data_IF_634504587600
#
_entry.id   IF_634504587600
#
_cell.length_a   1.000
_cell.length_b   1.000
_cell.length_c   1.000
_cell.angle_alpha   90.00
_cell.angle_beta   90.00
_cell.angle_gamma   90.00
#
_symmetry.space_group_name_H-M   'P 1'
#
loop_
_entity.id
_entity.type
_entity.pdbx_description
1 polymer ?
#
# COMPACT_ATOMS: atom_id res chain seq x y z
N UNK A 1 -10.23 39.99 13.98
CA UNK A 1 -9.04 39.51 13.62
C UNK A 1 -8.51 38.65 15.28
N UNK A 2 -7.76 37.41 15.01
CA UNK A 2 -6.31 37.47 13.92
C UNK A 2 -6.71 35.97 13.92
N UNK A 3 -6.40 35.29 12.69
CA UNK A 3 -6.08 34.12 12.09
C UNK A 3 -6.13 32.73 12.93
N UNK A 4 -6.82 31.85 12.28
CA UNK A 4 -6.84 30.33 12.80
C UNK A 4 -5.62 30.25 12.90
N UNK A 5 -4.75 29.31 13.81
CA UNK A 5 -3.79 29.04 13.69
C UNK A 5 -3.97 27.68 12.75
N UNK A 6 -3.65 27.46 11.79
CA UNK A 6 -3.45 26.01 10.87
C UNK A 6 -2.19 25.12 11.58
N UNK A 7 -2.76 24.17 12.64
CA UNK A 7 -1.35 23.38 12.94
C UNK A 7 -0.31 23.80 11.75
N UNK A 8 0.97 22.98 11.36
CA UNK A 8 1.75 22.80 10.50
C UNK A 8 1.57 21.50 9.86
N UNK A 9 0.29 21.38 9.13
CA UNK A 9 0.41 20.44 8.59
C UNK A 9 1.25 20.30 7.41
N UNK A 10 2.10 19.07 7.78
CA UNK A 10 3.37 18.36 6.61
C UNK A 10 2.05 17.33 5.81
N UNK A 11 1.47 17.30 4.96
CA UNK A 11 0.90 16.21 4.77
C UNK A 11 1.87 15.27 4.08
N UNK A 12 3.02 15.91 3.24
CA UNK A 12 3.96 14.63 2.92
C UNK A 12 4.67 13.69 4.09
N UNK A 13 4.16 14.00 5.23
CA UNK A 13 4.81 12.93 6.07
C UNK A 13 3.61 11.78 6.28
N UNK A 14 1.96 11.70 5.80
CA UNK A 14 1.20 11.44 6.19
C UNK A 14 0.89 9.95 5.04
N UNK A 15 1.67 10.26 4.00
CA UNK A 15 1.84 9.30 3.52
C UNK A 15 2.52 7.41 3.71
N UNK A 16 3.97 8.01 4.63
CA UNK A 16 4.43 6.86 5.15
C UNK A 16 3.60 6.38 6.18
N UNK A 17 3.23 7.15 7.52
CA UNK A 17 2.18 7.19 8.45
C UNK A 17 1.04 5.89 8.30
N UNK A 18 0.30 6.24 7.08
CA UNK A 18 -0.58 5.38 6.50
C UNK A 18 0.22 4.22 6.32
N UNK A 19 1.41 4.11 5.50
CA UNK A 19 1.29 2.90 4.79
C UNK A 19 2.31 1.76 6.28
N UNK A 20 2.92 2.22 7.32
CA UNK A 20 2.89 1.76 8.42
C UNK A 20 1.78 1.10 9.19
N UNK A 21 0.91 1.85 8.78
CA UNK A 21 -0.61 1.57 9.94
C UNK A 21 -1.40 0.51 9.29
N UNK A 22 -1.13 0.61 8.10
CA UNK A 22 -1.79 -0.30 7.03
C UNK A 22 -1.24 -1.89 7.06
N UNK A 23 -0.10 -1.97 6.62
CA UNK A 23 1.01 -2.89 7.34
C UNK A 23 0.34 -3.37 8.28
N UNK A 24 0.11 -2.74 9.53
CA UNK A 24 0.11 -3.65 10.61
C UNK A 24 -1.21 -3.84 10.93
N UNK A 25 -2.31 -3.19 9.99
CA UNK A 25 -3.69 -4.03 9.73
C UNK A 25 -3.65 -4.76 9.36
N UNK A 26 -2.50 -5.25 7.99
CA UNK A 26 -2.76 -6.16 7.21
C UNK A 26 -2.17 -7.52 7.86
N UNK A 27 -0.96 -7.03 8.79
CA UNK A 27 -0.71 -8.13 9.26
C UNK A 27 -1.18 -8.95 10.75
N UNK A 28 -2.11 -8.14 11.18
CA UNK A 28 -3.32 -8.29 11.85
C UNK A 28 -4.39 -9.07 11.30
N UNK A 29 -4.89 -8.90 9.67
CA UNK A 29 -6.09 -10.34 8.89
C UNK A 29 -6.94 -9.00 8.74
N UNK A 30 -6.73 -7.23 9.19
CA UNK A 30 -7.75 -6.09 8.75
C UNK A 30 -7.54 -5.61 7.65
N UNK A 31 -8.01 -6.90 6.71
CA UNK A 31 -7.87 -6.24 5.42
C UNK A 31 -8.84 -5.00 4.61
N UNK A 32 -9.94 -4.52 4.99
CA UNK A 32 -10.43 -3.42 5.02
C UNK A 32 -10.09 -2.39 5.51
N UNK A 33 -8.92 -2.48 6.86
CA UNK A 33 -8.13 -1.15 7.18
C UNK A 33 -7.16 -1.39 7.28
N UNK A 34 -6.63 -1.59 6.51
CA UNK A 34 -5.31 -1.88 5.74
C UNK A 34 -5.76 -1.42 4.29
N UNK A 35 -6.24 -1.65 3.40
CA UNK A 35 -6.69 -1.18 2.21
C UNK A 35 -7.27 -0.03 2.25
N UNK A 36 -7.76 0.30 3.47
CA UNK A 36 -8.44 2.08 3.28
C UNK A 36 -7.14 2.71 3.37
N UNK A 37 -6.22 2.40 4.38
CA UNK A 37 -5.29 3.14 4.55
C UNK A 37 -3.76 2.98 3.37
N UNK A 38 -3.90 2.33 2.49
CA UNK A 38 -3.08 2.06 1.29
C UNK A 38 -3.81 3.21 0.35
N UNK A 39 -4.83 2.95 0.20
CA UNK A 39 -5.48 4.12 -0.47
C UNK A 39 -5.05 5.56 -0.51
N UNK A 40 -5.54 5.89 0.88
CA UNK A 40 -4.88 7.22 1.82
C UNK A 40 -3.25 7.46 1.34
N UNK A 41 -2.40 6.43 1.53
CA UNK A 41 -1.15 6.40 0.83
C UNK A 41 -0.65 6.88 -0.43
N UNK A 42 -1.52 6.30 -1.58
CA UNK A 42 -2.01 6.63 -2.84
C UNK A 42 -1.81 7.87 -2.84
N UNK A 43 -3.06 8.93 -2.18
CA UNK A 43 -3.16 10.42 -2.55
C UNK A 43 -1.99 11.33 -2.23
N UNK A 44 -0.55 11.09 -1.93
CA UNK A 44 -0.27 11.72 -1.98
C UNK A 44 0.91 11.77 -3.06
N UNK A 45 0.76 12.50 -4.20
CA UNK A 45 1.40 12.35 -5.30
C UNK A 45 3.31 13.40 -5.35
N UNK A 46 3.66 13.18 -4.39
CA UNK A 46 4.90 13.68 -4.34
C UNK A 46 5.67 12.92 -4.84
N UNK A 47 6.72 13.50 -6.06
CA UNK A 47 7.94 12.57 -6.69
C UNK A 47 8.53 11.74 -5.29
N UNK A 48 8.59 12.27 -4.24
CA UNK A 48 10.29 11.93 -3.16
C UNK A 48 9.00 10.56 -2.53
N UNK A 49 7.79 10.20 -2.61
CA UNK A 49 6.67 9.25 -1.87
C UNK A 49 6.86 8.24 -2.85
N UNK A 50 6.90 8.51 -4.39
CA UNK A 50 7.00 7.26 -5.11
C UNK A 50 7.06 5.77 -4.69
N UNK A 51 8.15 5.75 -3.86
CA UNK A 51 8.40 4.36 -3.47
C UNK A 51 7.32 4.04 -2.35
N UNK A 52 6.90 5.02 -1.54
CA UNK A 52 5.61 4.47 -0.48
C UNK A 52 4.29 4.05 -1.59
N UNK A 53 4.09 4.60 -2.39
CA UNK A 53 2.67 4.37 -3.79
C UNK A 53 2.93 2.97 -4.14
N UNK A 54 4.57 2.72 -4.47
CA UNK A 54 4.53 1.21 -4.92
C UNK A 54 4.45 0.28 -3.83
N UNK A 55 4.15 0.56 -2.71
CA UNK A 55 4.68 -0.32 -1.87
C UNK A 55 3.23 -0.46 -1.50
N UNK A 56 2.45 0.48 -1.63
CA UNK A 56 0.81 0.67 -1.28
C UNK A 56 0.00 -0.04 -2.16
N UNK A 57 0.31 0.08 -3.76
CA UNK A 57 0.12 -0.79 -4.88
C UNK A 57 0.14 -1.62 -4.41
N UNK A 58 1.26 -3.07 -3.97
CA UNK A 58 1.97 -4.79 -3.51
C UNK A 58 0.98 -4.48 -2.85
N UNK A 59 0.71 -4.35 -1.80
CA UNK A 59 0.09 -4.13 -0.62
C UNK A 59 -1.39 -4.80 -0.65
N UNK A 60 -1.72 -3.65 -1.44
CA UNK A 60 -3.31 -3.90 -2.50
C UNK A 60 -3.95 -5.14 -3.16
N UNK A 61 -2.58 -5.42 -3.75
CA UNK A 61 -2.47 -6.60 -4.96
C UNK A 61 -2.48 -7.47 -3.51
N UNK A 62 -1.65 -7.54 -2.63
CA UNK A 62 -1.98 -8.56 -1.62
C UNK A 62 -3.16 -9.24 -0.84
N UNK A 63 -3.57 -7.95 -0.27
CA UNK A 63 -5.08 -7.99 0.20
C UNK A 63 -6.19 -8.38 -1.13
N UNK A 64 -6.03 -8.68 -2.22
CA UNK A 64 -6.94 -9.04 -3.17
C UNK A 64 -6.98 -10.03 -3.57
N UNK A 65 -5.09 -10.53 -3.56
CA UNK A 65 -5.10 -12.35 -3.45
C UNK A 65 -5.59 -12.55 -2.47
N UNK A 66 -5.14 -12.35 -1.57
CA UNK A 66 -5.87 -12.86 -0.31
C UNK A 66 -7.13 -12.91 0.00
N UNK A 67 -8.07 -12.49 -0.78
CA UNK A 67 -9.71 -12.39 -1.02
C UNK A 67 -9.90 -12.93 -2.56
N UNK A 68 -8.85 -13.90 -2.62
CA UNK A 68 -9.21 -14.95 -4.02
C UNK A 68 -9.50 -14.08 -5.07
N UNK A 69 -9.24 -12.57 -5.51
CA UNK A 69 -9.77 -11.89 -6.39
C UNK A 69 -8.58 -11.51 -7.09
N UNK A 70 -8.21 -12.19 -7.72
CA UNK A 70 -6.59 -12.74 -8.60
C UNK A 70 -6.84 -11.36 -9.92
N UNK A 71 -7.84 -11.30 -10.42
CA UNK A 71 -7.77 -10.20 -11.29
C UNK A 71 -7.29 -8.85 -11.01
N UNK A 72 -8.34 -8.63 -10.05
CA UNK A 72 -7.69 -7.12 -9.02
C UNK A 72 -6.53 -7.23 -8.46
N UNK A 73 -5.65 -8.15 -8.14
CA UNK A 73 -4.67 -8.22 -7.66
C UNK A 73 -3.34 -8.09 -8.41
N UNK A 74 -3.93 -8.05 -9.91
CA UNK A 74 -2.62 -8.71 -10.86
C UNK A 74 -2.67 -7.12 -11.10
N UNK A 75 -4.10 -6.26 -11.72
CA UNK A 75 -3.91 -5.18 -11.62
C UNK A 75 -3.28 -4.39 -10.71
N UNK A 76 -3.44 -4.75 -9.22
CA UNK A 76 -2.30 -3.50 -8.57
C UNK A 76 -0.86 -3.59 -8.49
N UNK A 77 -0.42 -4.85 -9.09
CA UNK A 77 0.59 -5.38 -9.11
C UNK A 77 1.23 -4.57 -10.57
N UNK A 78 0.85 -4.47 -11.45
CA UNK A 78 0.95 -3.68 -13.05
C UNK A 78 1.15 -2.15 -12.77
N UNK A 79 0.28 -2.07 -11.87
CA UNK A 79 0.25 -0.66 -11.58
C UNK A 79 1.55 0.01 -10.32
N UNK A 80 2.00 -1.18 -9.83
CA UNK A 80 3.41 -1.08 -9.28
C UNK A 80 4.60 -0.81 -10.02
N UNK A 81 4.33 -1.72 -10.83
CA UNK A 81 5.54 -2.19 -12.16
C UNK A 81 5.40 -0.62 -12.99
N UNK A 82 4.09 0.16 -12.86
CA UNK A 82 4.15 1.27 -13.76
C UNK A 82 4.68 2.72 -13.17
N UNK A 83 4.40 2.26 -11.68
CA UNK A 83 5.19 3.62 -10.97
C UNK A 83 6.72 4.05 -11.49
N UNK A 84 6.95 5.22 -11.87
CA UNK A 84 8.39 5.88 -12.64
C UNK A 84 8.59 6.07 -10.75
N UNK A 85 9.98 6.47 -10.66
CA UNK A 85 10.21 7.14 -9.41
C UNK A 85 10.73 5.84 -8.14
N UNK A 86 9.67 4.82 -9.01
CA UNK A 86 9.69 3.89 -7.64
C UNK A 86 10.75 2.33 -7.96
N UNK A 87 11.81 2.58 -8.17
CA UNK A 87 12.88 1.52 -8.82
C UNK A 87 13.03 1.12 -7.09
N UNK A 88 13.00 -0.81 -6.93
CA UNK A 88 13.67 -1.14 -5.91
C UNK A 88 12.64 -2.49 -5.55
N UNK A 89 12.57 -2.56 -4.25
CA UNK A 89 11.73 -3.93 -4.05
C UNK A 89 10.26 -4.15 -4.20
N UNK A 90 9.94 -2.79 -3.86
CA UNK A 90 8.34 -2.94 -4.65
C UNK A 90 8.08 -3.65 -6.22
N UNK A 91 8.63 -3.10 -6.68
CA UNK A 91 8.22 -3.87 -8.54
C UNK A 91 8.88 -4.95 -8.08
N UNK A 92 9.88 -5.53 -7.52
CA UNK A 92 10.49 -6.67 -7.81
C UNK A 92 9.35 -7.47 -6.59
N UNK A 93 8.88 -7.28 -5.81
CA UNK A 93 7.72 -7.87 -5.14
C UNK A 93 6.26 -8.23 -6.34
N UNK A 94 6.18 -6.75 -6.72
CA UNK A 94 5.03 -6.52 -7.99
C UNK A 94 5.26 -7.96 -8.77
N UNK A 95 6.29 -7.93 -9.47
CA UNK A 95 6.72 -9.05 -10.57
C UNK A 95 6.91 -10.51 -10.16
N UNK A 96 7.39 -10.36 -8.49
CA UNK A 96 7.30 -11.75 -7.69
C UNK A 96 5.56 -12.25 -7.77
N UNK A 97 4.99 -11.87 -6.80
CA UNK A 97 3.48 -11.85 -7.31
C UNK A 97 2.87 -12.11 -8.73
N UNK A 98 2.85 -11.08 -9.30
CA UNK A 98 1.87 -11.75 -11.03
C UNK A 98 2.18 -13.08 -10.98
N UNK A 99 3.56 -13.83 -11.03
CA UNK A 99 4.23 -15.19 -11.46
C UNK A 99 3.27 -16.01 -9.82
N UNK A 100 3.17 -15.72 -8.65
CA UNK A 100 2.92 -16.82 -8.30
C UNK A 100 1.88 -15.67 -6.90
N UNK A 101 0.83 -16.10 -7.03
CA UNK A 101 -0.14 -15.32 -6.07
C UNK A 101 0.22 -15.07 -4.69
N UNK A 102 0.17 -14.06 -4.11
CA UNK A 102 0.33 -14.02 -2.45
C UNK A 102 -0.45 -14.82 -1.77
N UNK A 103 -0.20 -15.90 -0.91
CA UNK A 103 -1.06 -16.56 0.10
C UNK A 103 -0.54 -15.92 1.39
N UNK A 104 -1.90 -15.43 2.14
CA UNK A 104 -1.71 -14.79 3.61
C UNK A 104 -0.99 -16.37 4.14
N UNK A 105 0.07 -15.97 5.41
CA UNK A 105 -0.07 -17.30 6.34
C UNK A 105 -1.15 -18.09 7.12
N UNK A 106 -1.77 -19.17 6.83
CA UNK A 106 -2.68 -19.61 7.69
C UNK A 106 -2.51 -19.06 9.10
N UNK A 107 -3.32 -18.41 9.84
CA UNK A 107 -4.18 -18.46 11.21
C UNK A 107 -3.33 -19.93 11.82
N UNK A 108 -2.28 -19.95 13.13
CA UNK A 108 -1.44 -20.90 13.84
C UNK A 108 -2.82 -20.94 14.48
N UNK A 109 -3.45 -22.23 14.28
CA UNK A 109 -4.50 -22.51 15.58
C UNK A 109 -4.07 -22.50 16.55
N UNK A 110 -5.11 -22.32 17.54
CA UNK A 110 -4.90 -22.34 19.14
C UNK A 110 -6.14 -22.93 19.62
#
# INVERSE_FOLDING_TARGET
GIRSGTPPYRPELWARCHQAAGKVALDRGDYEKAAALFHLALKDTTPGNARVRAWALVRLGMICDARQDRKAAEDYYRKALALEGAEGAAQRAAREYLETPFVPPKPSGG
#
